data_IF_299427625654
#
_entry.id   IF_299427625654
#
_cell.length_a   1.000
_cell.length_b   1.000
_cell.length_c   1.000
_cell.angle_alpha   90.00
_cell.angle_beta   90.00
_cell.angle_gamma   90.00
#
_symmetry.space_group_name_H-M   'P 1'
#
loop_
_entity.id
_entity.type
_entity.pdbx_description
1 polymer ?
#
# COMPACT_ATOMS: atom_id res chain seq x y z
N UNK A 1 75.35 -4.59 25.21
CA UNK A 1 74.83 -3.63 25.20
C UNK A 1 73.02 -3.98 24.68
N UNK A 2 72.28 -4.09 25.78
CA UNK A 2 71.09 -4.66 25.86
C UNK A 2 69.98 -4.33 25.55
N UNK A 3 69.10 -4.87 24.23
CA UNK A 3 67.99 -3.96 23.78
C UNK A 3 67.12 -4.34 24.40
N UNK A 4 66.48 -3.45 25.27
CA UNK A 4 65.01 -3.52 25.81
C UNK A 4 63.71 -2.88 25.11
N UNK A 5 63.31 -3.49 25.12
CA UNK A 5 61.82 -3.50 24.87
C UNK A 5 60.59 -2.48 24.98
N UNK A 6 59.78 -2.30 24.24
CA UNK A 6 58.49 -1.99 23.91
C UNK A 6 58.08 -0.59 24.50
N UNK A 7 56.90 0.10 23.77
CA UNK A 7 56.18 0.86 24.12
C UNK A 7 55.23 0.74 22.56
N UNK A 8 54.30 -0.17 22.21
CA UNK A 8 53.25 0.17 21.19
C UNK A 8 52.05 0.56 22.08
N UNK A 9 51.61 1.30 22.12
CA UNK A 9 50.03 2.01 22.17
C UNK A 9 48.80 1.48 21.97
N UNK A 10 48.53 0.90 22.97
CA UNK A 10 47.06 0.03 22.76
C UNK A 10 45.74 0.87 22.05
N UNK A 11 45.71 0.95 20.74
CA UNK A 11 44.80 1.66 19.39
C UNK A 11 43.37 1.35 20.02
N UNK A 12 42.93 2.29 20.75
CA UNK A 12 41.75 2.30 21.52
C UNK A 12 40.40 1.95 20.45
N UNK A 13 40.21 0.40 20.40
CA UNK A 13 39.72 -0.53 19.42
C UNK A 13 37.67 0.27 20.97
N UNK A 14 37.61 1.15 19.90
CA UNK A 14 35.92 1.25 21.03
C UNK A 14 34.93 0.20 19.96
N UNK A 15 34.62 -0.73 20.64
CA UNK A 15 33.74 -1.63 20.42
C UNK A 15 32.50 -1.21 19.94
N UNK A 16 32.00 -0.98 18.75
CA UNK A 16 30.95 -0.68 18.40
C UNK A 16 30.29 -1.97 18.77
N UNK A 17 29.57 -2.21 19.54
CA UNK A 17 28.59 -3.14 20.17
C UNK A 17 27.71 -3.73 19.15
N UNK A 18 28.15 -5.00 18.38
CA UNK A 18 27.84 -5.73 17.31
C UNK A 18 26.07 -5.61 17.35
N UNK A 19 25.61 -4.43 16.07
CA UNK A 19 24.26 -3.90 15.97
C UNK A 19 23.34 -5.31 15.70
N UNK A 20 22.53 -5.34 17.18
CA UNK A 20 21.48 -6.52 17.00
C UNK A 20 19.92 -5.76 16.22
N UNK A 21 19.56 -5.98 15.30
CA UNK A 21 18.61 -5.57 14.44
C UNK A 21 17.04 -5.91 15.05
N UNK A 22 17.37 -7.91 15.54
CA UNK A 22 16.50 -7.99 16.28
C UNK A 22 15.81 -7.55 17.52
N UNK A 23 16.98 -7.23 18.10
CA UNK A 23 16.16 -6.34 19.34
C UNK A 23 15.90 -4.86 18.97
N UNK A 24 16.39 -4.45 18.08
CA UNK A 24 16.12 -2.94 18.31
C UNK A 24 14.58 -2.57 17.24
N UNK A 25 14.13 -3.55 16.72
CA UNK A 25 12.57 -4.59 15.99
C UNK A 25 11.86 -4.69 17.25
N UNK A 26 12.01 -5.21 17.94
CA UNK A 26 11.28 -5.76 19.32
C UNK A 26 11.19 -4.94 20.21
N UNK A 27 12.10 -3.87 20.61
CA UNK A 27 12.52 -2.40 21.51
C UNK A 27 11.40 -1.76 20.69
N UNK A 28 11.32 -1.23 19.57
CA UNK A 28 10.44 -0.90 19.06
C UNK A 28 9.02 -1.05 18.88
N UNK A 29 8.64 -1.98 18.55
CA UNK A 29 7.30 -3.02 18.67
C UNK A 29 6.89 -2.80 19.95
N UNK A 30 7.61 -3.37 20.68
CA UNK A 30 7.18 -3.24 22.08
C UNK A 30 6.77 -2.11 22.76
N UNK A 31 6.71 -0.95 22.35
CA UNK A 31 6.49 0.35 22.92
C UNK A 31 5.21 0.55 22.55
N UNK A 32 4.62 -0.20 21.15
CA UNK A 32 3.01 -0.24 20.37
C UNK A 32 3.15 1.17 20.48
N UNK A 33 3.46 2.52 20.17
CA UNK A 33 3.53 3.94 19.66
C UNK A 33 4.02 4.18 18.23
N UNK A 34 4.53 3.45 18.24
CA UNK A 34 5.20 3.87 16.37
C UNK A 34 6.12 4.62 16.05
N UNK A 35 5.99 5.23 14.63
CA UNK A 35 6.98 6.53 14.28
C UNK A 35 6.32 7.05 15.15
N UNK A 36 5.35 8.27 15.38
CA UNK A 36 4.78 9.23 15.87
C UNK A 36 5.03 9.28 17.30
N UNK A 37 5.18 8.28 17.96
CA UNK A 37 5.98 8.47 19.21
C UNK A 37 7.51 8.51 18.95
N UNK A 38 7.96 8.19 18.11
CA UNK A 38 9.58 8.40 18.18
C UNK A 38 9.47 10.06 17.68
N UNK A 39 8.55 10.57 16.88
CA UNK A 39 8.43 12.00 16.35
C UNK A 39 8.08 12.88 17.68
N UNK A 40 7.24 12.19 18.61
CA UNK A 40 7.24 13.00 19.82
C UNK A 40 7.63 13.14 20.89
N UNK A 41 8.83 12.58 20.96
CA UNK A 41 9.70 12.25 22.00
C UNK A 41 11.08 13.36 21.06
N UNK A 42 10.77 13.97 19.81
CA UNK A 42 11.80 14.98 19.52
C UNK A 42 12.78 14.02 19.07
N UNK A 43 13.24 12.47 18.87
CA UNK A 43 14.47 12.14 18.27
C UNK A 43 15.49 12.81 17.61
N UNK A 44 16.59 12.72 17.49
CA UNK A 44 17.56 13.86 16.73
C UNK A 44 18.19 12.23 15.67
N UNK A 45 18.55 11.06 15.74
CA UNK A 45 18.82 10.52 15.14
C UNK A 45 18.24 8.97 14.61
N UNK A 46 17.72 8.57 13.47
CA UNK A 46 16.55 7.74 13.01
C UNK A 46 17.27 6.59 13.26
N UNK A 47 16.52 5.82 13.95
CA UNK A 47 16.69 4.13 14.29
C UNK A 47 17.21 3.43 12.88
N UNK A 48 18.78 2.63 13.04
CA UNK A 48 18.56 1.88 12.04
C UNK A 48 17.50 0.82 11.36
N UNK A 49 16.92 0.46 12.18
CA UNK A 49 15.98 -0.31 11.72
C UNK A 49 14.80 0.55 10.29
N UNK A 50 15.40 1.92 10.38
CA UNK A 50 14.18 2.46 9.32
C UNK A 50 15.55 3.14 8.34
N UNK A 51 16.56 2.32 8.15
CA UNK A 51 17.34 3.29 7.24
C UNK A 51 17.63 2.06 6.18
N UNK A 52 17.15 2.56 4.95
CA UNK A 52 17.10 1.40 4.43
C UNK A 52 18.74 1.38 3.60
N UNK A 53 19.32 0.63 3.68
CA UNK A 53 20.67 0.54 2.96
C UNK A 53 20.69 -0.02 1.77
N UNK A 54 22.00 0.92 0.47
CA UNK A 54 22.26 1.18 -0.30
C UNK A 54 22.23 -0.23 -1.14
N UNK A 55 21.25 -0.96 -2.33
CA UNK A 55 21.14 -2.34 -2.87
C UNK A 55 22.39 -1.98 -3.19
N UNK A 56 23.21 -3.38 -3.45
CA UNK A 56 24.43 -3.44 -4.59
C UNK A 56 23.92 -3.42 -5.85
N UNK A 57 22.54 -3.59 -6.35
CA UNK A 57 22.27 -3.41 -7.93
C UNK A 57 21.20 -1.50 -7.93
N UNK A 58 21.20 -0.78 -6.87
CA UNK A 58 20.61 0.11 -7.11
C UNK A 58 21.49 1.11 -7.66
N UNK A 59 21.94 1.37 -9.23
CA UNK A 59 22.73 2.26 -9.97
C UNK A 59 22.23 3.42 -8.89
N UNK A 60 23.44 4.43 -8.47
CA UNK A 60 22.64 5.37 -7.98
C UNK A 60 21.51 6.14 -8.08
N UNK A 61 21.23 7.15 -7.48
CA UNK A 61 19.85 7.99 -7.62
C UNK A 61 21.15 9.27 -8.76
N UNK A 62 20.91 9.20 -9.83
CA UNK A 62 21.09 10.05 -10.75
C UNK A 62 20.07 10.58 -10.37
N UNK A 63 19.97 12.31 -10.72
CA UNK A 63 18.92 12.89 -10.06
C UNK A 63 18.19 13.03 -11.60
N UNK A 64 17.53 12.05 -12.05
CA UNK A 64 16.44 11.68 -13.21
C UNK A 64 15.74 13.07 -12.98
N UNK A 65 15.84 14.08 -13.50
CA UNK A 65 15.05 15.30 -14.07
C UNK A 65 13.88 14.98 -14.14
N UNK A 66 12.61 14.69 -13.45
CA UNK A 66 11.59 13.95 -13.68
C UNK A 66 10.56 15.46 -13.76
N UNK A 67 10.88 16.14 -14.14
CA UNK A 67 9.90 17.23 -14.62
C UNK A 67 9.21 17.02 -15.78
N UNK A 68 9.27 15.86 -16.34
CA UNK A 68 8.55 15.71 -17.64
C UNK A 68 7.64 14.37 -17.49
N UNK A 69 7.67 13.89 -16.49
CA UNK A 69 6.79 12.94 -16.00
C UNK A 69 5.48 12.86 -15.63
N UNK A 70 4.43 13.09 -16.64
CA UNK A 70 3.45 13.37 -16.27
C UNK A 70 2.19 11.90 -16.11
N UNK A 71 2.16 11.60 -15.10
CA UNK A 71 0.96 10.55 -14.59
C UNK A 71 -0.46 11.01 -15.16
N UNK A 72 -1.15 9.63 -16.23
CA UNK A 72 -2.52 10.09 -16.71
C UNK A 72 -3.65 10.83 -15.95
N UNK A 73 -4.59 11.16 -15.99
CA UNK A 73 -5.38 12.23 -15.55
C UNK A 73 -6.65 11.82 -16.15
N UNK A 74 -7.28 10.52 -15.53
CA UNK A 74 -8.57 10.11 -16.65
C UNK A 74 -10.00 11.25 -15.77
N UNK A 75 -10.75 11.72 -16.17
CA UNK A 75 -11.81 12.27 -16.10
C UNK A 75 -13.07 11.48 -16.12
N UNK A 76 -13.42 10.84 -14.85
CA UNK A 76 -14.71 9.79 -14.83
C UNK A 76 -16.50 10.45 -15.25
N UNK A 77 -16.22 11.80 -15.50
CA UNK A 77 -17.37 12.44 -15.98
C UNK A 77 -17.46 12.99 -17.87
N UNK A 78 -16.10 11.91 -18.51
CA UNK A 78 -16.03 11.95 -20.09
C UNK A 78 -16.91 11.43 -20.38
N UNK A 79 -17.26 11.29 -21.75
CA UNK A 79 -17.84 10.22 -22.71
C UNK A 79 -16.79 8.99 -22.66
N UNK A 80 -18.10 7.84 -22.03
CA UNK A 80 -18.04 6.42 -21.50
C UNK A 80 -16.88 5.55 -22.42
N UNK A 81 -16.92 5.63 -23.78
CA UNK A 81 -16.00 5.06 -24.55
C UNK A 81 -14.57 5.88 -24.40
N UNK A 82 -14.31 7.27 -24.49
CA UNK A 82 -13.24 7.63 -24.34
C UNK A 82 -12.48 7.56 -22.89
N UNK A 83 -13.14 6.97 -21.75
CA UNK A 83 -13.37 6.68 -20.25
C UNK A 83 -12.22 5.44 -20.69
N UNK A 84 -12.97 4.48 -21.19
CA UNK A 84 -12.36 3.30 -21.35
C UNK A 84 -10.94 3.30 -22.29
N UNK A 85 -11.16 3.41 -23.35
CA UNK A 85 -9.69 3.80 -23.80
C UNK A 85 -8.69 4.42 -23.37
N UNK A 86 -9.14 5.38 -21.96
CA UNK A 86 -7.51 6.26 -21.31
C UNK A 86 -7.60 5.14 -20.24
N UNK A 87 -8.47 4.53 -19.63
CA UNK A 87 -8.25 3.65 -18.64
C UNK A 87 -7.26 2.32 -19.70
N UNK A 88 -7.63 1.59 -20.39
CA UNK A 88 -6.40 0.48 -21.01
C UNK A 88 -5.31 1.24 -21.44
N UNK A 89 -5.45 2.43 -22.06
CA UNK A 89 -3.85 2.98 -22.31
C UNK A 89 -2.92 3.05 -21.21
N UNK A 90 -3.65 4.01 -20.28
CA UNK A 90 -2.88 3.98 -19.12
C UNK A 90 -2.70 2.66 -18.14
N UNK A 91 -3.29 1.93 -18.09
CA UNK A 91 -2.88 0.67 -17.63
C UNK A 91 -1.83 -0.15 -18.50
N UNK A 92 -2.17 -0.27 -19.46
CA UNK A 92 -0.81 -0.75 -20.49
C UNK A 92 0.12 -0.25 -20.12
N UNK A 93 0.35 1.42 -20.42
CA UNK A 93 1.56 1.71 -20.56
C UNK A 93 2.24 2.17 -19.43
N UNK A 94 1.89 2.80 -18.05
CA UNK A 94 1.46 3.11 -16.96
C UNK A 94 1.45 1.99 -15.83
N UNK A 95 0.76 1.45 -16.13
CA UNK A 95 0.11 0.54 -14.66
C UNK A 95 -0.57 1.07 -13.40
N UNK A 96 -0.55 2.88 -13.73
CA UNK A 96 -1.15 3.20 -12.85
C UNK A 96 -1.94 4.97 -13.60
N UNK A 97 -2.56 5.62 -12.48
CA UNK A 97 -3.44 6.94 -13.14
C UNK A 97 -4.16 7.34 -12.15
N UNK A 98 -4.40 8.61 -12.18
CA UNK A 98 -5.00 9.75 -11.19
C UNK A 98 -7.06 9.61 -11.91
N UNK A 99 -7.21 10.10 -10.99
CA UNK A 99 -8.66 9.80 -11.50
C UNK A 99 -9.82 11.20 -11.26
N UNK A 100 -10.49 11.96 -11.46
CA UNK A 100 -10.66 13.38 -11.47
C UNK A 100 -12.29 12.81 -11.33
N UNK A 101 -13.40 13.86 -11.00
CA UNK A 101 -14.47 13.82 -11.12
C UNK A 101 -14.76 12.73 -10.74
N UNK A 102 -14.77 12.24 -9.63
CA UNK A 102 -15.17 10.36 -9.48
C UNK A 102 -16.24 10.56 -8.16
N UNK A 103 -17.02 11.51 -8.36
CA UNK A 103 -18.16 11.41 -7.66
C UNK A 103 -17.91 11.04 -5.91
N UNK A 104 -16.65 11.33 -5.48
CA UNK A 104 -16.54 11.43 -3.75
C UNK A 104 -16.64 13.46 -3.47
N UNK A 105 -17.48 13.32 -2.42
CA UNK A 105 -17.38 14.74 -1.84
C UNK A 105 -16.08 15.37 -1.64
N UNK A 106 -15.74 16.09 -1.81
CA UNK A 106 -14.19 17.27 -1.24
C UNK A 106 -14.58 16.89 0.07
N UNK A 107 -15.44 17.53 0.59
CA UNK A 107 -15.80 17.34 2.21
C UNK A 107 -15.55 16.21 2.97
N UNK A 108 -16.05 14.61 2.35
CA UNK A 108 -15.75 13.53 2.70
C UNK A 108 -14.58 13.37 2.72
N UNK A 109 -13.65 13.85 1.79
CA UNK A 109 -12.05 13.32 1.56
C UNK A 109 -11.41 14.38 3.00
N UNK A 110 -12.02 15.54 2.62
CA UNK A 110 -11.49 16.34 4.08
C UNK A 110 -11.86 15.74 5.31
N UNK A 111 -12.73 15.42 5.71
CA UNK A 111 -12.97 14.97 7.01
C UNK A 111 -12.64 13.81 7.37
N UNK A 112 -12.41 12.76 5.59
CA UNK A 112 -11.52 11.58 6.72
C UNK A 112 -9.95 11.83 6.96
N UNK A 113 -9.37 13.11 6.00
CA UNK A 113 -7.93 12.72 6.66
C UNK A 113 -8.10 13.65 7.79
N UNK A 114 -8.99 14.57 8.06
CA UNK A 114 -9.11 14.79 9.78
C UNK A 114 -9.33 14.00 10.85
N UNK A 115 -9.89 13.24 10.27
CA UNK A 115 -10.95 11.96 11.22
C UNK A 115 -9.50 10.98 11.21
N UNK A 116 -8.31 10.82 10.44
CA UNK A 116 -7.12 9.76 10.68
C UNK A 116 -6.15 10.75 11.23
N UNK A 117 -5.81 11.93 11.13
CA UNK A 117 -5.04 13.01 12.46
C UNK A 117 -5.92 12.94 13.91
N UNK A 118 -6.94 13.04 14.10
CA UNK A 118 -7.56 12.82 14.98
C UNK A 118 -7.33 12.07 15.96
N UNK A 119 -7.05 10.62 15.26
CA UNK A 119 -6.69 9.57 15.58
C UNK A 119 -5.41 9.23 16.31
N UNK A 120 -4.73 9.82 15.28
CA UNK A 120 -2.77 9.66 15.82
C UNK A 120 -2.85 10.69 16.74
N UNK A 121 -3.67 11.67 17.18
CA UNK A 121 -3.25 12.65 17.85
C UNK A 121 -3.87 12.08 19.21
N UNK A 122 -4.73 11.20 19.53
CA UNK A 122 -4.79 10.91 20.48
C UNK A 122 -3.98 10.39 21.35
N UNK A 123 -4.09 10.06 22.80
CA UNK A 123 -3.46 9.16 23.81
C UNK A 123 -2.66 7.95 23.58
N UNK A 124 -1.71 7.47 23.64
CA UNK A 124 -1.44 6.14 23.61
C UNK A 124 -1.86 5.07 24.02
N UNK A 125 -2.13 5.40 25.24
CA UNK A 125 -3.39 4.11 25.83
C UNK A 125 -4.72 4.20 24.79
N UNK A 126 -5.68 4.81 23.90
CA UNK A 126 -6.41 4.69 23.04
C UNK A 126 -6.12 4.39 22.05
N UNK A 127 -4.73 4.35 21.34
CA UNK A 127 -4.45 3.94 20.07
C UNK A 127 -4.15 2.35 20.37
N UNK A 128 -3.26 2.17 21.36
CA UNK A 128 -3.08 0.76 21.66
C UNK A 128 -4.06 -0.10 22.02
N UNK A 129 -4.94 0.13 21.84
CA UNK A 129 -6.56 -0.58 22.00
C UNK A 129 -6.35 -1.20 20.53
N UNK A 130 -6.07 -0.59 19.44
CA UNK A 130 -6.14 -0.93 18.23
C UNK A 130 -4.63 -1.69 18.00
N UNK A 131 -3.87 -1.23 18.27
CA UNK A 131 -1.84 -2.35 18.30
C UNK A 131 -2.12 -3.34 18.09
N UNK A 132 -1.85 -4.36 17.16
CA UNK A 132 -1.45 -5.79 16.83
C UNK A 132 -0.90 -5.78 15.62
N UNK A 133 -0.48 -6.71 15.45
CA UNK A 133 0.42 -7.89 14.56
C UNK A 133 -0.71 -9.28 14.39
N UNK A 134 -1.88 -9.12 15.02
CA UNK A 134 -3.04 -10.49 14.15
C UNK A 134 -4.04 -9.68 13.55
N UNK A 135 -3.47 -9.95 12.40
CA UNK A 135 -4.46 -9.90 10.83
C UNK A 135 -5.84 -10.92 10.99
N UNK A 136 -5.98 -11.11 11.88
CA UNK A 136 -7.65 -11.60 12.04
C UNK A 136 -8.74 -10.69 12.49
N UNK A 137 -7.83 -9.60 12.76
CA UNK A 137 -8.55 -8.30 13.36
C UNK A 137 -9.07 -8.06 12.39
N UNK A 138 -10.31 -7.04 12.55
CA UNK A 138 -10.92 -6.24 11.35
C UNK A 138 -10.31 -4.65 11.48
N UNK A 139 -10.01 -4.28 12.50
CA UNK A 139 -9.30 -3.03 13.14
C UNK A 139 -8.17 -3.22 13.80
N UNK A 140 -6.97 -2.85 13.00
CA UNK A 140 -5.56 -2.43 13.94
C UNK A 140 -4.67 -1.55 13.12
N UNK A 141 -3.89 -0.84 14.51
CA UNK A 141 -3.29 -0.17 14.12
C UNK A 141 -1.64 -0.94 14.27
N UNK A 142 -0.54 -0.58 13.41
CA UNK A 142 0.56 -0.81 13.72
C UNK A 142 1.73 0.15 12.66
N UNK A 143 2.70 -0.10 12.93
CA UNK A 143 3.86 0.35 11.80
C UNK A 143 4.35 -0.81 11.59
N UNK A 144 4.19 -1.04 10.16
CA UNK A 144 4.74 -2.29 9.06
C UNK A 144 4.14 -3.02 9.21
N UNK A 145 3.25 -3.77 8.62
CA UNK A 145 2.87 -5.02 8.07
C UNK A 145 3.84 -6.34 8.27
N UNK A 146 4.96 -5.98 8.12
CA UNK A 146 6.37 -6.75 7.68
C UNK A 146 7.29 -6.57 8.43
N UNK A 147 7.02 -5.82 9.42
CA UNK A 147 8.17 -5.50 10.17
C UNK A 147 9.64 -6.01 11.02
N UNK A 148 9.46 -7.54 10.97
CA UNK A 148 9.84 -8.61 11.51
C UNK A 148 10.69 -9.11 9.66
N UNK A 149 10.24 -9.00 8.84
CA UNK A 149 10.68 -9.94 7.51
C UNK A 149 11.30 -8.89 6.88
N UNK A 150 10.85 -7.22 6.21
CA UNK A 150 11.81 -6.56 5.34
C UNK A 150 13.10 -6.01 6.26
N UNK A 151 13.28 -5.83 4.95
CA UNK A 151 15.00 -5.54 4.84
C UNK A 151 15.49 -4.05 6.22
N UNK A 152 13.99 -3.26 5.66
CA UNK A 152 14.19 -2.04 6.95
C UNK A 152 12.43 -1.60 6.48
N UNK A 153 12.33 -1.08 7.85
CA UNK A 153 11.07 -0.68 8.42
C UNK A 153 10.26 0.31 7.25
N UNK A 154 9.29 1.39 7.11
CA UNK A 154 9.23 2.43 6.84
C UNK A 154 8.81 3.68 8.05
N UNK A 155 9.04 4.57 7.76
CA UNK A 155 8.51 5.71 8.53
C UNK A 155 7.16 6.20 8.03
N UNK A 156 6.64 5.22 9.30
CA UNK A 156 5.41 5.41 8.95
C UNK A 156 4.28 4.31 9.49
N UNK A 157 2.82 5.05 10.18
CA UNK A 157 2.17 4.25 11.05
C UNK A 157 0.88 4.18 10.26
N UNK A 158 0.43 3.00 10.36
CA UNK A 158 -1.05 2.71 9.54
C UNK A 158 -2.21 2.21 10.51
N UNK A 159 -3.20 2.79 10.07
CA UNK A 159 -4.95 2.59 10.98
C UNK A 159 -5.47 1.52 9.61
N UNK A 160 -5.74 0.19 9.66
CA UNK A 160 -6.26 -0.36 8.89
C UNK A 160 -7.70 -0.65 8.78
N UNK A 161 -8.75 -0.41 8.46
CA UNK A 161 -9.75 -0.73 8.84
C UNK A 161 -10.66 -1.78 7.48
N UNK A 162 -10.67 -2.99 7.62
CA UNK A 162 -11.40 -3.74 6.86
C UNK A 162 -13.00 -3.96 6.77
N UNK A 163 -13.03 -3.10 5.79
CA UNK A 163 -14.67 -3.95 5.35
C UNK A 163 -15.34 -4.07 4.64
N UNK A 164 -14.96 -5.83 4.83
CA UNK A 164 -15.56 -6.43 3.80
C UNK A 164 -16.91 -6.64 3.37
N UNK A 165 -17.36 -6.39 2.74
CA UNK A 165 -19.46 -5.87 2.13
C UNK A 165 -20.09 -7.60 3.17
N UNK A 166 -19.45 -8.63 2.74
CA UNK A 166 -19.88 -10.15 2.82
C UNK A 166 -20.33 -10.16 4.57
N UNK A 167 -19.10 -9.65 5.20
CA UNK A 167 -19.19 -9.56 6.49
C UNK A 167 -19.35 -8.26 7.33
N UNK A 168 -20.13 -7.98 7.63
CA UNK A 168 -20.28 -6.22 8.05
C UNK A 168 -19.73 -6.11 9.73
N UNK A 169 -18.95 -4.92 9.69
CA UNK A 169 -18.45 -5.05 10.91
C UNK A 169 -19.23 -4.12 11.94
N UNK A 170 -19.33 -4.33 13.15
CA UNK A 170 -20.42 -3.25 14.16
C UNK A 170 -19.32 -1.74 14.13
N UNK A 171 -19.70 -0.97 13.78
CA UNK A 171 -19.14 -0.08 13.85
C UNK A 171 -18.53 0.85 15.18
N UNK A 172 -19.76 0.30 16.59
CA UNK A 172 -18.50 0.79 17.71
C UNK A 172 -17.20 0.34 17.46
N UNK A 173 -16.55 -1.04 16.90
CA UNK A 173 -15.30 -1.38 16.96
C UNK A 173 -14.27 -0.34 16.20
N UNK A 174 -14.95 0.44 15.18
CA UNK A 174 -14.05 1.94 14.86
C UNK A 174 -13.57 2.87 15.91
N UNK A 175 -12.93 3.64 15.90
CA UNK A 175 -12.37 4.37 16.93
C UNK A 175 -13.35 5.66 16.85
N UNK A 176 -13.71 6.10 17.86
CA UNK A 176 -14.35 7.31 17.80
C UNK A 176 -13.86 8.30 17.16
N UNK A 177 -13.18 8.47 17.44
CA UNK A 177 -12.32 10.24 16.63
C UNK A 177 -12.73 9.81 14.59
N UNK A 178 -12.23 8.71 14.47
CA UNK A 178 -12.89 8.75 12.84
C UNK A 178 -14.21 7.47 12.41
N UNK A 179 -14.96 6.87 13.49
CA UNK A 179 -15.80 6.40 13.22
C UNK A 179 -17.07 6.57 12.05
N UNK A 180 -17.74 8.13 12.26
CA UNK A 180 -19.41 8.30 11.62
C UNK A 180 -18.07 8.22 9.85
N UNK A 181 -17.35 9.09 10.02
CA UNK A 181 -16.52 9.57 8.63
C UNK A 181 -15.70 8.42 7.87
N UNK A 182 -15.46 7.17 8.68
CA UNK A 182 -15.05 6.20 7.96
C UNK A 182 -15.95 5.61 7.36
N UNK A 183 -17.14 5.43 7.89
CA UNK A 183 -18.34 4.37 7.69
C UNK A 183 -18.46 5.18 5.80
N UNK A 184 -19.00 7.14 5.91
CA UNK A 184 -19.32 7.58 4.70
C UNK A 184 -18.37 7.21 3.72
N UNK A 185 -17.12 7.56 3.90
CA UNK A 185 -15.94 7.71 3.01
C UNK A 185 -15.79 6.08 2.48
N UNK A 186 -16.45 5.27 3.31
CA UNK A 186 -16.38 4.09 2.56
C UNK A 186 -17.45 3.74 1.86
N UNK A 187 -18.45 4.38 2.19
CA UNK A 187 -20.40 4.28 1.36
C UNK A 187 -19.82 4.69 -0.09
N UNK A 188 -18.60 5.86 -0.38
CA UNK A 188 -18.63 6.65 -1.43
C UNK A 188 -17.11 5.87 -2.33
N UNK A 189 -16.30 5.69 -1.59
CA UNK A 189 -15.15 4.37 -2.34
C UNK A 189 -15.40 3.04 -2.64
N UNK A 190 -16.61 2.72 -1.92
CA UNK A 190 -17.33 1.39 -2.47
C UNK A 190 -17.64 1.42 -3.71
N UNK A 191 -18.80 2.47 -4.35
CA UNK A 191 -19.35 2.96 -5.31
C UNK A 191 -18.29 3.29 -6.42
N UNK A 192 -16.97 3.69 -6.50
CA UNK A 192 -15.83 4.51 -7.01
C UNK A 192 -15.09 3.19 -7.30
N UNK A 193 -14.28 2.17 -6.56
CA UNK A 193 -14.01 0.84 -6.97
C UNK A 193 -15.36 0.13 -7.98
N UNK A 194 -16.18 -0.15 -7.62
CA UNK A 194 -17.32 -0.57 -8.62
C UNK A 194 -16.76 -0.47 -9.96
N UNK A 195 -17.29 1.24 -10.24
CA UNK A 195 -17.05 1.71 -11.21
C UNK A 195 -15.91 1.78 -12.05
N UNK A 196 -14.38 1.61 -11.03
CA UNK A 196 -13.17 1.24 -11.64
C UNK A 196 -13.07 -0.11 -12.33
N UNK A 197 -13.58 -0.60 -11.93
CA UNK A 197 -13.77 -2.14 -11.88
C UNK A 197 -14.48 -2.61 -13.36
N UNK A 198 -15.68 -1.75 -13.27
CA UNK A 198 -16.29 -1.34 -14.42
C UNK A 198 -15.77 -1.68 -15.90
N UNK A 199 -15.32 -0.26 -15.77
CA UNK A 199 -14.43 0.34 -16.85
C UNK A 199 -13.04 -0.49 -16.61
N UNK A 200 -12.65 -1.15 -16.32
CA UNK A 200 -11.73 -2.30 -16.32
C UNK A 200 -11.70 -3.43 -16.88
N UNK A 201 -12.98 -3.83 -16.56
CA UNK A 201 -13.69 -5.16 -17.21
C UNK A 201 -14.02 -5.06 -18.70
N UNK A 202 -14.59 -4.13 -19.17
CA UNK A 202 -14.93 -2.69 -20.21
C UNK A 202 -14.12 -2.79 -21.21
N UNK A 203 -12.84 -2.29 -20.70
CA UNK A 203 -11.41 -2.00 -21.12
C UNK A 203 -10.45 -3.97 -21.49
N UNK A 204 -11.20 -4.67 -20.59
CA UNK A 204 -10.61 -6.46 -21.05
C UNK A 204 -11.37 -7.27 -22.02
N UNK A 205 -10.59 -7.46 -23.15
CA UNK A 205 -11.40 -8.53 -23.84
C UNK A 205 -11.84 -9.72 -23.03
N UNK A 206 -12.86 -10.04 -22.77
CA UNK A 206 -13.13 -11.55 -22.27
C UNK A 206 -13.54 -12.42 -22.65
N UNK A 207 -12.97 -13.47 -23.32
CA UNK A 207 -13.41 -14.93 -24.03
C UNK A 207 -14.36 -16.06 -23.19
N UNK A 208 -15.47 -16.58 -23.52
CA UNK A 208 -16.20 -17.75 -23.04
C UNK A 208 -14.96 -19.12 -23.67
N UNK A 209 -15.04 -19.78 -22.24
CA UNK A 209 -14.23 -20.78 -22.96
C UNK A 209 -14.85 -22.10 -22.59
N UNK A 210 -14.68 -23.38 -23.45
CA UNK A 210 -15.38 -24.71 -23.45
C UNK A 210 -16.22 -24.92 -22.28
N UNK A 211 -16.01 -24.84 -21.22
CA UNK A 211 -16.68 -25.30 -20.26
C UNK A 211 -17.92 -24.40 -19.63
N UNK A 212 -17.37 -22.68 -19.74
CA UNK A 212 -18.93 -22.56 -19.87
C UNK A 212 -19.86 -22.41 -21.47
N UNK A 213 -19.49 -23.14 -22.43
CA UNK A 213 -20.47 -23.11 -23.17
C UNK A 213 -20.91 -25.12 -23.30
N UNK A 214 -20.39 -25.77 -22.65
CA UNK A 214 -21.02 -26.94 -22.07
C UNK A 214 -22.03 -27.12 -21.25
N UNK A 215 -21.64 -25.99 -20.15
CA UNK A 215 -22.23 -25.73 -19.18
C UNK A 215 -23.71 -25.14 -19.39
N UNK A 216 -23.61 -24.63 -20.30
CA UNK A 216 -24.74 -23.24 -20.71
C UNK A 216 -25.72 -24.26 -21.74
N UNK A 217 -25.21 -25.28 -22.20
CA UNK A 217 -25.73 -26.14 -22.95
C UNK A 217 -25.79 -25.06 -24.44
N UNK A 218 -24.79 -24.92 -24.87
CA UNK A 218 -24.08 -24.54 -26.18
C UNK A 218 -24.98 -22.80 -26.31
N UNK A 219 -25.61 -22.63 -25.08
CA UNK A 219 -25.84 -20.76 -25.41
C UNK A 219 -25.09 -20.31 -25.67
N UNK A 220 -23.76 -20.64 -24.27
CA UNK A 220 -22.58 -19.54 -25.07
C UNK A 220 -21.97 -20.36 -25.58
N UNK A 221 -20.84 -19.02 -26.78
CA UNK A 221 -20.20 -19.45 -28.03
C UNK A 221 -18.67 -19.24 -27.35
N UNK A 222 -18.03 -20.35 -27.41
CA UNK A 222 -15.95 -20.62 -27.04
C UNK A 222 -15.91 -20.33 -28.73
N UNK A 223 -14.86 -18.88 -28.71
CA UNK A 223 -14.54 -19.10 -30.22
C UNK A 223 -12.97 -18.90 -30.54
N UNK A 224 -12.73 -19.66 -31.27
CA UNK A 224 -11.23 -20.05 -31.91
C UNK A 224 -10.49 -18.66 -31.80
N UNK A 225 -9.40 -18.03 -31.30
CA UNK A 225 -8.72 -16.52 -31.47
C UNK A 225 -7.46 -17.35 -31.60
N UNK A 226 -6.74 -16.14 -32.26
CA UNK A 226 -5.06 -16.42 -32.73
C UNK A 226 -4.75 -14.85 -32.07
N UNK A 227 -3.41 -15.07 -31.47
CA UNK A 227 -2.72 -13.78 -31.34
C UNK A 227 -2.07 -13.96 -32.67
N UNK A 228 -1.72 -12.30 -33.61
CA UNK A 228 -1.35 -12.03 -34.83
C UNK A 228 0.22 -11.71 -34.52
N UNK A 229 1.28 -12.59 -34.99
CA UNK A 229 2.84 -12.10 -34.80
C UNK A 229 2.68 -10.79 -34.92
N UNK A 230 3.14 -9.72 -34.18
CA UNK A 230 3.59 -7.97 -34.45
C UNK A 230 5.01 -8.26 -34.44
N UNK A 231 5.34 -7.77 -35.69
CA UNK A 231 6.35 -7.27 -36.60
C UNK A 231 7.21 -6.51 -35.82
N UNK A 232 6.63 -5.59 -34.41
CA UNK A 232 7.13 -4.27 -34.15
C UNK A 232 7.43 -5.08 -32.52
N UNK A 233 8.70 -5.00 -31.71
CA UNK A 233 8.53 -5.44 -30.43
C UNK A 233 8.08 -4.55 -29.66
N UNK A 234 7.22 -4.99 -28.84
CA UNK A 234 6.78 -4.29 -27.85
C UNK A 234 6.26 -5.80 -26.57
N UNK A 235 7.00 -5.53 -25.81
CA UNK A 235 7.83 -6.76 -24.52
C UNK A 235 6.25 -6.81 -24.14
N UNK A 236 5.12 -7.97 -23.97
CA UNK A 236 4.19 -7.95 -23.30
C UNK A 236 4.77 -8.30 -21.69
N UNK A 237 3.82 -7.74 -20.63
CA UNK A 237 3.87 -8.16 -19.45
C UNK A 237 3.12 -9.12 -18.89
N UNK A 238 3.68 -10.59 -18.56
CA UNK A 238 2.95 -11.11 -17.67
C UNK A 238 2.78 -10.90 -16.82
N UNK A 239 1.25 -10.68 -16.21
CA UNK A 239 1.50 -10.07 -14.69
C UNK A 239 1.57 -11.65 -13.55
N UNK A 240 2.74 -11.03 -13.45
CA UNK A 240 3.13 -12.18 -12.26
C UNK A 240 2.98 -11.94 -10.75
N UNK A 241 1.50 -12.28 -10.49
CA UNK A 241 0.71 -13.06 -9.80
C UNK A 241 0.46 -12.35 -8.06
N UNK A 242 1.64 -11.91 -7.66
CA UNK A 242 2.32 -11.05 -6.25
C UNK A 242 1.01 -10.25 -5.68
N UNK A 243 0.46 -9.32 -6.46
CA UNK A 243 -0.40 -8.12 -6.50
C UNK A 243 -1.78 -8.96 -6.35
N UNK A 244 -1.51 -10.30 -6.60
CA UNK A 244 -3.03 -10.80 -7.37
C UNK A 244 -3.95 -11.63 -6.38
N UNK A 245 -3.76 -11.57 -5.04
CA UNK A 245 -3.95 -12.32 -4.05
C UNK A 245 -5.55 -11.99 -3.85
N UNK A 246 -5.92 -11.06 -4.90
CA UNK A 246 -7.39 -10.32 -4.14
C UNK A 246 -8.46 -10.84 -5.56
N UNK A 247 -7.84 -10.86 -6.32
CA UNK A 247 -8.53 -10.60 -7.41
C UNK A 247 -8.84 -12.11 -8.79
N UNK A 248 -8.27 -13.13 -8.01
CA UNK A 248 -7.99 -14.47 -8.87
C UNK A 248 -8.61 -15.82 -8.18
N UNK A 249 -8.88 -15.34 -6.73
CA UNK A 249 -9.77 -16.40 -6.24
C UNK A 249 -11.22 -16.23 -5.74
N UNK A 250 -12.13 -15.53 -6.63
CA UNK A 250 -13.31 -15.53 -6.12
C UNK A 250 -14.06 -14.84 -7.83
N UNK A 251 -14.01 -15.72 -8.74
CA UNK A 251 -14.92 -15.16 -9.89
C UNK A 251 -16.73 -16.01 -9.78
N UNK A 252 -17.22 -15.50 -9.21
CA UNK A 252 -18.60 -15.73 -8.74
C UNK A 252 -18.48 -15.07 -7.32
N UNK A 253 -19.33 -14.39 -7.16
CA UNK A 253 -20.04 -13.74 -5.87
C UNK A 253 -18.67 -13.07 -4.47
N UNK A 254 -19.08 -11.77 -4.37
CA UNK A 254 -18.77 -11.63 -3.33
C UNK A 254 -17.59 -11.02 -2.42
N UNK A 255 -16.54 -10.34 -3.11
CA UNK A 255 -15.18 -9.68 -3.17
C UNK A 255 -14.79 -8.59 -3.41
N UNK A 256 -15.69 -7.46 -2.56
CA UNK A 256 -15.02 -5.87 -2.77
C UNK A 256 -14.85 -6.05 -1.71
N UNK A 257 -13.07 -5.99 -1.38
CA UNK A 257 -12.32 -5.93 -0.38
C UNK A 257 -12.08 -4.21 -0.68
N UNK A 258 -12.29 -3.30 0.33
CA UNK A 258 -12.17 -2.19 0.70
C UNK A 258 -11.38 -2.08 1.89
N UNK A 259 -10.28 -2.72 1.45
CA UNK A 259 -9.21 -2.54 2.81
C UNK A 259 -9.02 -0.72 2.48
N UNK A 260 -9.06 0.00 3.51
CA UNK A 260 -8.98 1.39 3.68
C UNK A 260 -7.34 1.30 4.25
N UNK A 261 -6.32 1.87 3.63
CA UNK A 261 -5.10 1.34 4.43
C UNK A 261 -5.12 3.25 3.93
N UNK A 262 -5.09 3.22 5.86
CA UNK A 262 -4.82 4.80 6.06
C UNK A 262 -3.73 5.61 6.69
N UNK A 263 -2.45 6.25 5.91
CA UNK A 263 -1.21 5.70 6.57
C UNK A 263 -1.06 7.57 6.24
N UNK A 264 -0.80 8.17 7.55
CA UNK A 264 0.22 9.16 7.88
C UNK A 264 1.26 9.21 7.71
N UNK A 265 1.88 10.34 6.79
CA UNK A 265 3.66 10.53 6.81
C UNK A 265 3.94 11.28 7.68
N UNK A 266 4.07 11.05 9.15
CA UNK A 266 4.79 11.62 9.52
C UNK A 266 6.31 12.53 9.24
N UNK A 267 5.91 13.83 8.23
CA UNK A 267 7.17 14.72 7.79
C UNK A 267 7.45 15.52 8.76
N UNK A 268 8.70 15.35 8.99
CA UNK A 268 9.63 15.87 10.05
C UNK A 268 10.61 16.19 8.81
N UNK A 269 11.31 16.65 8.06
CA UNK A 269 12.29 16.95 7.05
C UNK A 269 13.72 17.02 8.24
N UNK A 270 14.29 15.67 8.94
CA UNK A 270 15.60 15.80 9.17
C UNK A 270 16.60 15.47 8.05
N UNK A 271 17.28 16.60 7.21
CA UNK A 271 18.36 16.52 6.62
C UNK A 271 19.36 16.17 7.17
#
# INVERSE_FOLDING_TARGET
MVISSEEVHPSTMTSELEYNRAEELKAFDDTKKGVKGLVDLGINKIPKIFIRQPDENQKSDELIDHSDIQIPVIDLQGDHQEVIDKVMKASEEWGFFQVVNHGVPLSVLDEMIKGVIRFNEQDDEVKNEYYTRDRSKKVWYNSNVDLYVSKAANWRDTLTVNMIRSDPMNPEKLPAACRDITIEYTKHITVLGDTLFELLSEALVVNIGDLLQITSNDRLKSVEHRLKDMVESVPWIALNSDFLLCVYRTMVSDCILSAITMTCRCCNTLV
#
